data_IF_510087729178
#
_entry.id   IF_510087729178
#
_cell.length_a   1.000
_cell.length_b   1.000
_cell.length_c   1.000
_cell.angle_alpha   90.00
_cell.angle_beta   90.00
_cell.angle_gamma   90.00
#
_symmetry.space_group_name_H-M   'P 1'
#
loop_
_entity.id
_entity.type
_entity.pdbx_description
1 polymer ?
#
# COMPACT_ATOMS: atom_id res chain seq x y z
N UNK A 1 28.45 21.94 -35.40
CA UNK A 1 28.12 22.56 -33.98
C UNK A 1 27.06 21.95 -33.17
N UNK A 2 27.32 21.21 -32.15
CA UNK A 2 27.27 20.17 -31.45
C UNK A 2 26.18 20.79 -30.57
N UNK A 3 24.76 21.11 -30.42
CA UNK A 3 23.70 21.48 -29.54
C UNK A 3 24.16 20.61 -28.35
N UNK A 4 24.75 20.89 -27.23
CA UNK A 4 24.89 20.83 -26.04
C UNK A 4 23.50 20.98 -25.34
N UNK A 5 22.44 19.86 -25.20
CA UNK A 5 21.46 19.34 -24.58
C UNK A 5 21.89 19.16 -23.49
N UNK A 6 21.63 20.52 -22.18
CA UNK A 6 22.08 19.77 -21.11
C UNK A 6 21.60 18.64 -20.40
N UNK A 7 22.15 17.43 -20.19
CA UNK A 7 21.87 15.77 -19.91
C UNK A 7 21.07 16.46 -18.77
N UNK A 8 19.65 16.04 -18.06
CA UNK A 8 19.16 16.22 -17.07
C UNK A 8 20.28 15.09 -16.30
N UNK A 9 20.61 15.20 -14.88
CA UNK A 9 21.49 14.61 -14.00
C UNK A 9 20.69 13.65 -12.70
N UNK A 10 21.23 13.31 -12.27
CA UNK A 10 20.58 12.75 -10.75
C UNK A 10 20.50 14.05 -9.56
N UNK A 11 21.39 14.99 -9.75
CA UNK A 11 21.53 16.00 -8.92
C UNK A 11 20.14 17.06 -9.02
N UNK A 12 20.28 17.27 -10.51
CA UNK A 12 18.94 18.21 -10.61
C UNK A 12 17.40 17.37 -10.39
N UNK A 13 17.28 16.45 -10.87
CA UNK A 13 16.18 15.35 -10.40
C UNK A 13 16.19 15.37 -8.75
N UNK A 14 17.09 15.07 -7.85
CA UNK A 14 16.78 14.93 -6.69
C UNK A 14 16.49 16.57 -6.04
N UNK A 15 17.18 17.75 -6.85
CA UNK A 15 16.59 18.58 -6.15
C UNK A 15 15.40 19.25 -6.51
N UNK A 16 14.76 19.06 -7.25
CA UNK A 16 13.38 18.88 -7.99
C UNK A 16 12.67 18.24 -7.14
N UNK A 17 12.93 16.77 -6.91
CA UNK A 17 12.44 16.11 -5.65
C UNK A 17 12.11 16.52 -4.27
N UNK A 18 12.93 17.40 -3.65
CA UNK A 18 12.97 18.05 -2.56
C UNK A 18 12.26 19.64 -2.58
N UNK A 19 11.94 19.84 -4.06
CA UNK A 19 11.11 21.07 -3.82
C UNK A 19 9.75 20.95 -4.40
N UNK A 20 9.24 19.67 -4.49
CA UNK A 20 8.02 19.07 -5.08
C UNK A 20 7.05 17.97 -4.28
N UNK A 21 8.09 17.07 -4.08
CA UNK A 21 7.59 15.91 -3.09
C UNK A 21 6.13 15.99 -2.29
N UNK A 22 6.55 16.79 -1.33
CA UNK A 22 5.57 17.01 -0.52
C UNK A 22 4.27 17.30 -1.25
N UNK A 23 3.86 18.45 -1.52
CA UNK A 23 3.19 18.83 -2.67
C UNK A 23 2.57 18.56 -3.70
N UNK A 24 3.70 17.35 -4.51
CA UNK A 24 2.89 16.80 -5.93
C UNK A 24 2.34 15.31 -5.12
N UNK A 25 2.77 15.37 -4.10
CA UNK A 25 2.21 13.20 -3.08
C UNK A 25 1.16 13.75 -2.32
N UNK A 26 0.93 15.08 -2.16
CA UNK A 26 -0.13 15.57 -0.79
C UNK A 26 0.20 15.09 0.46
N UNK A 27 1.51 14.58 0.99
CA UNK A 27 1.89 14.57 1.75
C UNK A 27 2.19 13.22 2.03
N UNK A 28 1.70 12.37 1.36
CA UNK A 28 2.28 11.39 1.01
C UNK A 28 3.76 10.59 1.08
N UNK A 29 4.32 11.11 0.94
CA UNK A 29 5.98 10.75 0.82
C UNK A 29 6.97 11.68 1.18
N UNK A 30 8.09 11.60 1.72
CA UNK A 30 9.02 12.59 2.31
C UNK A 30 10.50 12.14 2.13
N UNK A 31 11.59 12.93 2.12
CA UNK A 31 12.76 12.54 1.81
C UNK A 31 13.65 12.22 3.15
N UNK A 32 13.64 10.82 3.21
CA UNK A 32 14.83 10.35 4.57
C UNK A 32 15.85 11.12 4.67
N UNK A 33 17.10 10.58 3.46
CA UNK A 33 18.25 10.75 3.31
C UNK A 33 18.53 10.75 1.38
N UNK A 34 19.50 11.11 1.30
CA UNK A 34 20.61 11.28 0.22
C UNK A 34 21.49 11.35 0.23
N UNK A 35 22.41 10.71 -1.11
CA UNK A 35 23.51 10.58 -1.25
C UNK A 35 23.97 10.95 -2.60
N UNK A 36 25.44 11.24 -3.20
CA UNK A 36 25.81 11.31 -4.48
C UNK A 36 24.81 11.09 -5.52
N UNK A 37 24.52 9.21 -5.26
CA UNK A 37 23.26 8.66 -6.58
C UNK A 37 22.63 7.83 -5.92
N UNK A 38 21.73 8.38 -4.77
CA UNK A 38 20.98 7.30 -3.96
C UNK A 38 20.09 7.94 -3.31
N UNK A 39 18.63 7.84 -3.13
CA UNK A 39 17.60 8.64 -2.01
C UNK A 39 16.57 7.94 -1.48
N UNK A 40 16.82 7.85 -0.48
CA UNK A 40 15.83 6.76 0.71
C UNK A 40 14.34 8.03 0.85
N UNK A 41 13.49 7.40 0.62
CA UNK A 41 12.43 7.79 0.44
C UNK A 41 11.30 7.33 1.49
N UNK A 42 10.34 7.89 2.16
CA UNK A 42 9.41 7.32 2.63
C UNK A 42 8.07 7.33 2.25
N UNK A 43 7.41 5.98 2.12
CA UNK A 43 6.22 6.37 1.87
C UNK A 43 5.16 6.23 2.84
N UNK A 44 4.05 7.48 2.54
CA UNK A 44 2.99 7.04 4.02
C UNK A 44 1.39 7.15 2.90
N UNK A 45 1.14 5.85 2.59
CA UNK A 45 -0.28 5.76 1.68
C UNK A 45 -1.55 6.03 2.78
N UNK A 46 -2.41 6.96 1.82
CA UNK A 46 -3.71 7.42 3.11
C UNK A 46 -4.97 6.77 2.48
N UNK A 47 -4.83 6.00 1.68
CA UNK A 47 -5.85 5.03 1.19
C UNK A 47 -5.55 3.26 0.79
N UNK A 48 -6.16 2.23 0.49
CA UNK A 48 -6.23 1.33 0.08
C UNK A 48 -5.87 0.15 1.60
N UNK A 49 -5.43 -0.77 1.63
CA UNK A 49 -4.56 -2.10 2.13
C UNK A 49 -3.99 -1.44 3.18
N UNK A 50 -2.99 -0.79 2.87
CA UNK A 50 -1.79 -0.25 3.36
C UNK A 50 -2.14 1.41 3.92
N UNK A 51 -3.18 2.13 3.86
CA UNK A 51 -3.44 3.13 4.50
C UNK A 51 -2.85 3.49 6.13
N UNK A 52 -2.27 4.85 6.29
CA UNK A 52 -1.26 4.76 7.91
C UNK A 52 0.13 4.39 8.11
N UNK A 53 0.26 3.54 6.93
CA UNK A 53 1.78 2.96 7.17
C UNK A 53 2.29 3.61 6.80
N UNK A 54 4.10 3.36 7.10
CA UNK A 54 4.92 4.11 6.63
C UNK A 54 6.23 2.83 5.81
N UNK A 55 6.31 3.07 4.57
CA UNK A 55 7.48 2.31 4.10
C UNK A 55 8.70 3.35 3.71
N UNK A 56 9.75 1.76 3.77
CA UNK A 56 10.98 2.94 3.18
C UNK A 56 11.54 2.38 2.13
N UNK A 57 11.44 3.13 1.15
CA UNK A 57 12.10 3.32 -0.23
C UNK A 57 13.17 3.37 -0.77
N UNK A 58 14.45 3.11 -1.24
CA UNK A 58 16.01 3.01 -1.45
C UNK A 58 15.68 3.45 -2.91
N UNK A 59 16.22 4.34 -3.84
CA UNK A 59 16.47 4.70 -5.46
C UNK A 59 17.57 5.00 -5.87
N UNK A 60 18.29 4.02 -6.21
CA UNK A 60 19.49 4.00 -6.62
C UNK A 60 19.61 4.28 -8.38
N UNK A 61 20.19 5.27 -8.37
CA UNK A 61 20.81 5.66 -9.83
C UNK A 61 22.17 5.71 -9.76
N UNK A 62 22.27 5.14 -11.52
CA UNK A 62 23.81 4.37 -11.95
C UNK A 62 24.39 5.72 -12.43
N UNK A 63 25.29 5.54 -13.06
CA UNK A 63 26.75 6.42 -13.66
C UNK A 63 26.06 6.97 -15.29
N UNK A 64 24.60 6.10 -15.09
CA UNK A 64 24.46 6.43 -16.94
C UNK A 64 23.06 6.96 -16.71
N UNK A 65 22.55 7.60 -15.35
CA UNK A 65 21.06 7.92 -15.26
C UNK A 65 21.08 9.13 -16.03
N UNK A 66 19.84 9.74 -16.44
CA UNK A 66 18.48 9.10 -16.59
C UNK A 66 18.64 8.08 -17.88
N UNK A 67 19.65 7.72 -18.66
CA UNK A 67 19.17 7.09 -19.66
C UNK A 67 18.91 5.76 -19.36
N UNK A 68 19.52 5.24 -18.00
CA UNK A 68 19.05 3.75 -17.54
C UNK A 68 17.96 4.09 -16.48
N UNK A 69 17.17 3.36 -16.01
CA UNK A 69 16.57 3.09 -15.14
C UNK A 69 17.02 3.34 -13.63
N UNK A 70 16.76 3.48 -12.80
CA UNK A 70 16.89 4.15 -11.66
C UNK A 70 16.80 2.23 -10.72
N UNK A 71 17.53 1.84 -9.83
CA UNK A 71 17.40 0.44 -9.20
C UNK A 71 16.32 1.10 -7.97
N UNK A 72 15.05 -0.10 -7.69
CA UNK A 72 14.27 0.38 -6.70
C UNK A 72 13.92 -0.87 -5.86
N UNK A 73 13.97 -0.26 -4.15
CA UNK A 73 13.70 -1.51 -3.47
C UNK A 73 12.93 -1.17 -2.36
N UNK A 74 11.94 -1.88 -2.30
CA UNK A 74 11.51 -1.80 -0.45
C UNK A 74 12.44 -2.16 0.54
N UNK A 75 12.96 -1.27 1.37
CA UNK A 75 13.48 -1.79 2.78
C UNK A 75 12.68 -1.98 3.95
N UNK A 76 11.59 -1.50 4.02
CA UNK A 76 10.19 -2.05 5.04
C UNK A 76 9.28 -2.77 3.95
N UNK A 77 9.25 -3.73 5.58
CA UNK A 77 8.28 -5.44 4.49
C UNK A 77 6.90 -4.69 4.28
N UNK A 78 6.15 -4.92 3.07
CA UNK A 78 5.15 -5.00 2.36
C UNK A 78 4.07 -5.89 1.80
N UNK A 79 3.50 -6.65 2.55
CA UNK A 79 2.25 -7.29 1.75
C UNK A 79 1.91 -6.81 0.44
N UNK A 80 2.33 -7.40 -1.11
CA UNK A 80 1.81 -6.14 -2.06
C UNK A 80 1.87 -7.54 -3.40
N UNK A 81 1.05 -7.84 -4.31
CA UNK A 81 1.34 -8.06 -5.46
C UNK A 81 2.37 -8.60 -5.88
N UNK A 82 3.07 -6.81 -6.65
CA UNK A 82 4.03 -6.15 -7.59
C UNK A 82 5.40 -5.86 -6.97
N UNK A 83 5.54 -6.61 -5.10
CA UNK A 83 6.75 -6.23 -4.57
C UNK A 83 7.34 -7.48 -3.85
N UNK A 84 8.32 -7.65 -3.87
CA UNK A 84 8.75 -9.49 -2.95
C UNK A 84 8.75 -8.79 -1.79
N UNK A 85 8.61 -9.44 -0.32
CA UNK A 85 8.53 -9.11 0.66
C UNK A 85 9.66 -9.19 1.05
N UNK A 86 10.26 -9.98 0.74
CA UNK A 86 11.68 -10.70 0.89
C UNK A 86 13.07 -10.42 0.68
N UNK A 87 12.95 -9.80 -0.75
CA UNK A 87 14.19 -8.90 -1.49
C UNK A 87 13.63 -7.31 -1.95
N UNK A 88 12.54 -6.73 -1.36
CA UNK A 88 12.16 -5.62 -1.99
C UNK A 88 11.57 -5.72 -2.77
N UNK A 89 12.22 -6.24 -4.23
CA UNK A 89 12.34 -6.28 -5.53
C UNK A 89 10.95 -6.01 -5.99
N UNK A 90 10.72 -4.63 -6.56
CA UNK A 90 9.58 -3.98 -7.34
C UNK A 90 9.45 -4.45 -8.80
N UNK A 91 8.45 -4.85 -9.17
CA UNK A 91 7.69 -5.21 -10.52
C UNK A 91 6.99 -3.96 -11.25
N UNK A 92 7.37 -2.59 -11.71
CA UNK A 92 6.89 -1.11 -12.12
C UNK A 92 7.32 -1.40 -13.44
N UNK A 93 6.03 -0.61 -14.28
CA UNK A 93 5.96 -0.66 -15.83
C UNK A 93 6.86 0.70 -16.09
N UNK A 94 7.28 1.39 -14.86
CA UNK A 94 7.82 2.79 -15.86
C UNK A 94 9.28 2.82 -15.37
N UNK A 95 9.71 1.14 -14.36
CA UNK A 95 11.04 0.71 -14.29
C UNK A 95 11.54 -0.11 -15.87
N UNK A 96 10.88 -1.16 -16.13
CA UNK A 96 10.62 -1.62 -16.70
C UNK A 96 10.81 -0.88 -18.43
N UNK A 97 9.88 -0.32 -18.37
CA UNK A 97 10.27 0.55 -20.02
C UNK A 97 10.27 1.85 -19.71
N UNK A 98 11.52 2.04 -18.93
CA UNK A 98 12.22 3.16 -18.88
C UNK A 98 12.23 4.41 -20.00
N UNK A 99 11.91 5.68 -19.83
CA UNK A 99 12.22 6.97 -20.56
C UNK A 99 12.98 7.99 -20.11
N UNK A 100 13.61 8.05 -20.31
CA UNK A 100 15.08 9.11 -19.89
C UNK A 100 14.12 10.85 -19.84
N UNK A 101 12.56 10.79 -19.86
CA UNK A 101 12.01 11.85 -19.47
C UNK A 101 11.33 11.93 -18.47
N UNK A 102 11.38 10.57 -17.98
CA UNK A 102 10.89 10.14 -16.66
C UNK A 102 12.10 10.59 -15.26
N UNK A 103 11.47 10.95 -13.81
CA UNK A 103 12.12 11.91 -13.29
C UNK A 103 12.01 11.06 -11.95
N UNK A 104 13.09 11.08 -10.80
CA UNK A 104 12.69 10.79 -9.29
C UNK A 104 11.36 10.95 -8.59
N UNK A 105 10.63 12.11 -8.86
CA UNK A 105 9.58 12.38 -8.87
C UNK A 105 7.88 11.63 -9.05
N UNK A 106 8.56 11.16 -10.46
CA UNK A 106 7.59 10.12 -11.62
C UNK A 106 7.65 8.86 -10.94
N UNK A 107 9.07 8.18 -10.26
CA UNK A 107 9.10 7.01 -9.41
C UNK A 107 7.94 7.10 -8.55
N UNK A 108 8.85 8.15 -7.24
CA UNK A 108 8.20 8.25 -6.01
C UNK A 108 6.31 7.74 -6.41
N UNK A 109 5.50 8.59 -7.64
CA UNK A 109 4.31 8.94 -7.69
C UNK A 109 3.90 7.09 -8.27
N UNK A 110 4.43 6.84 -9.03
CA UNK A 110 4.02 5.64 -9.56
C UNK A 110 4.11 4.38 -8.83
N UNK A 111 4.81 4.53 -7.47
CA UNK A 111 5.09 3.75 -6.35
C UNK A 111 3.65 3.74 -5.60
N UNK A 112 3.30 5.14 -5.07
CA UNK A 112 2.01 5.22 -4.48
C UNK A 112 0.94 4.96 -5.12
N UNK A 113 0.54 5.24 -6.46
CA UNK A 113 -0.05 4.17 -7.17
C UNK A 113 -0.33 2.94 -7.49
N UNK A 114 1.00 2.18 -7.13
CA UNK A 114 1.17 1.33 -7.44
C UNK A 114 0.28 0.29 -5.88
N UNK A 115 0.66 1.11 -4.96
CA UNK A 115 0.14 0.41 -3.73
C UNK A 115 -1.06 0.53 -3.54
N UNK A 116 -1.51 1.40 -3.99
CA UNK A 116 -2.96 2.24 -3.88
C UNK A 116 -3.79 0.95 -4.92
N UNK A 117 -3.21 0.54 -6.09
CA UNK A 117 -3.83 0.14 -7.15
C UNK A 117 -2.72 -1.17 -7.38
N UNK A 118 -2.65 -2.44 -6.91
CA UNK A 118 -2.45 -3.95 -7.22
C UNK A 118 -2.44 -4.04 -8.62
N UNK A 119 -1.22 -4.61 -9.58
CA UNK A 119 -1.70 -4.94 -10.86
C UNK A 119 -1.41 -6.58 -10.73
N UNK A 120 -2.76 -7.53 -10.54
CA UNK A 120 -2.59 -9.21 -10.18
C UNK A 120 -2.48 -9.78 -11.30
N UNK A 121 -2.23 -8.95 -12.74
CA UNK A 121 -1.50 -9.51 -14.09
C UNK A 121 -0.09 -9.84 -13.93
N UNK A 122 0.57 -9.33 -13.18
CA UNK A 122 2.28 -8.64 -13.15
C UNK A 122 2.44 -9.58 -11.49
N UNK A 123 1.92 -10.32 -11.33
CA UNK A 123 2.13 -10.69 -9.38
C UNK A 123 3.59 -11.31 -9.58
N UNK A 124 4.54 -10.65 -8.86
CA UNK A 124 5.54 -11.28 -8.42
C UNK A 124 6.01 -12.15 -7.45
N UNK A 125 4.83 -11.45 -6.12
CA UNK A 125 5.14 -11.90 -4.87
C UNK A 125 3.95 -13.01 -4.66
N UNK A 126 5.21 -14.44 -4.33
CA UNK A 126 4.18 -16.14 -4.61
C UNK A 126 3.57 -15.62 -3.33
N UNK A 127 4.01 -14.74 -2.00
CA UNK A 127 2.98 -14.80 -0.96
C UNK A 127 1.88 -14.01 -0.84
N UNK A 128 1.63 -13.55 -1.82
CA UNK A 128 0.79 -12.67 -2.28
C UNK A 128 -0.68 -13.47 -3.67
N UNK A 129 -0.34 -14.81 -3.82
CA UNK A 129 -1.25 -15.93 -4.34
C UNK A 129 -2.50 -15.77 -3.30
N UNK A 130 -3.43 -14.94 -4.20
CA UNK A 130 -4.63 -15.47 -3.31
C UNK A 130 -6.41 -15.65 -3.84
N UNK A 131 -6.69 -16.43 -3.35
CA UNK A 131 -7.62 -17.18 -4.29
C UNK A 131 -8.87 -16.11 -4.31
N UNK A 132 -8.99 -15.15 -3.26
CA UNK A 132 -9.78 -14.20 -3.01
C UNK A 132 -9.52 -12.50 -2.67
N UNK A 133 -9.84 -11.15 -2.87
CA UNK A 133 -9.29 -10.19 -2.06
C UNK A 133 -9.60 -9.83 -0.46
N UNK A 134 -10.33 -10.83 0.10
CA UNK A 134 -10.66 -10.38 1.24
C UNK A 134 -9.60 -11.10 2.00
N UNK A 135 -8.92 -11.76 1.62
CA UNK A 135 -7.41 -12.65 2.48
C UNK A 135 -6.27 -11.35 1.79
N UNK A 136 -6.57 -10.78 0.75
CA UNK A 136 -5.34 -9.67 0.63
C UNK A 136 -5.65 -9.17 1.86
N UNK A 137 -6.66 -8.23 2.37
CA UNK A 137 -6.69 -7.31 3.55
C UNK A 137 -6.14 -7.87 4.78
N UNK A 138 -6.81 -9.17 5.08
CA UNK A 138 -6.28 -10.09 6.52
C UNK A 138 -5.03 -10.59 6.46
N UNK A 139 -4.01 -10.66 5.08
CA UNK A 139 -3.00 -10.78 5.16
C UNK A 139 -2.05 -9.24 5.68
N UNK A 140 -2.73 -8.70 4.96
CA UNK A 140 -1.56 -7.01 4.82
C UNK A 140 -1.93 -6.81 6.17
N UNK A 141 -2.66 -6.49 6.82
CA UNK A 141 -3.07 -6.53 8.32
C UNK A 141 -1.66 -7.23 9.18
N UNK A 142 -2.34 -8.61 8.81
CA UNK A 142 -1.05 -9.10 10.02
C UNK A 142 0.35 -8.89 9.83
N UNK A 143 0.70 -8.09 8.53
CA UNK A 143 2.14 -7.98 7.91
C UNK A 143 2.26 -6.77 8.90
N UNK A 144 1.15 -5.88 8.57
CA UNK A 144 1.77 -4.80 9.19
C UNK A 144 1.86 -4.82 10.54
N UNK A 145 0.88 -5.65 11.47
CA UNK A 145 0.91 -5.46 12.86
C UNK A 145 2.12 -6.47 13.11
N UNK A 146 3.28 -6.69 12.06
CA UNK A 146 4.28 -7.95 12.65
C UNK A 146 3.97 -9.31 12.98
N UNK A 147 2.48 -9.71 12.84
CA UNK A 147 2.33 -11.26 12.48
C UNK A 147 2.49 -11.90 11.77
N UNK A 148 2.76 -13.35 11.87
CA UNK A 148 2.66 -14.40 11.09
C UNK A 148 1.85 -14.28 10.29
N UNK A 149 2.17 -14.55 8.47
CA UNK A 149 1.56 -14.73 7.50
C UNK A 149 2.33 -16.12 6.86
N UNK A 150 1.52 -17.26 6.29
CA UNK A 150 2.09 -18.17 5.42
C UNK A 150 3.66 -18.84 6.48
N UNK A 151 3.26 -18.70 7.70
CA UNK A 151 4.84 -19.28 8.32
C UNK A 151 6.14 -18.21 8.69
N UNK A 152 5.62 -17.56 8.03
CA UNK A 152 6.79 -16.42 8.06
C UNK A 152 6.37 -14.95 8.96
N UNK A 153 7.22 -14.29 9.36
CA UNK A 153 6.95 -12.87 10.37
C UNK A 153 7.85 -12.05 10.03
N UNK A 154 7.55 -10.83 9.51
CA UNK A 154 8.26 -9.47 9.70
C UNK A 154 8.11 -8.73 10.27
N UNK A 155 9.04 -7.60 10.41
CA UNK A 155 9.27 -6.27 11.70
C UNK A 155 7.93 -5.75 11.03
N UNK A 156 7.32 -5.26 12.06
CA UNK A 156 6.07 -4.83 12.46
C UNK A 156 5.69 -2.96 12.03
N UNK A 157 4.94 -2.25 10.94
CA UNK A 157 4.85 -1.62 10.64
C UNK A 157 4.71 -0.28 12.00
N UNK A 158 5.31 0.46 12.45
CA UNK A 158 5.75 1.34 13.24
C UNK A 158 3.79 2.32 13.41
N UNK A 159 4.44 3.21 11.89
CA UNK A 159 3.35 3.91 11.94
C UNK A 159 1.85 3.49 11.84
N UNK A 160 1.51 2.29 11.34
CA UNK A 160 0.32 1.56 11.52
C UNK A 160 -0.30 1.17 12.64
N UNK A 161 0.67 0.44 13.19
CA UNK A 161 0.14 0.25 14.58
C UNK A 161 -0.36 1.08 15.94
N UNK A 162 0.72 2.07 15.73
CA UNK A 162 0.55 3.00 16.22
C UNK A 162 -1.23 3.67 16.01
N UNK A 163 -1.19 3.92 14.72
CA UNK A 163 -2.41 4.31 14.09
C UNK A 163 -3.42 2.91 14.61
N UNK A 164 -3.56 1.70 14.67
CA UNK A 164 -4.49 0.83 14.68
C UNK A 164 -5.06 0.79 15.87
N UNK A 165 -3.77 0.41 17.03
CA UNK A 165 -4.18 0.74 18.46
C UNK A 165 -4.74 2.20 19.08
N UNK A 166 -4.35 3.48 18.73
CA UNK A 166 -5.24 4.53 19.26
C UNK A 166 -6.73 4.53 18.37
N UNK A 167 -7.15 3.52 17.59
CA UNK A 167 -8.43 3.45 16.99
C UNK A 167 -8.71 1.74 17.20
N UNK A 168 -8.14 0.85 18.06
CA UNK A 168 -8.59 -0.47 18.67
C UNK A 168 -8.56 -1.16 17.62
N UNK A 169 -7.75 -1.25 16.03
CA UNK A 169 -8.02 -2.03 14.95
C UNK A 169 -6.80 -2.68 14.88
N UNK A 170 -6.66 -2.81 16.29
CA UNK A 170 -5.37 -4.19 16.22
C UNK A 170 -5.70 -6.07 15.91
N UNK A 171 -5.30 -6.18 15.25
CA UNK A 171 -5.98 -7.76 15.03
C UNK A 171 -5.09 -8.64 16.05
N UNK A 172 -6.19 -9.24 16.90
CA UNK A 172 -5.90 -10.72 17.92
C UNK A 172 -5.05 -11.18 17.35
N UNK A 173 -4.06 -11.69 18.02
CA UNK A 173 -3.04 -12.99 17.63
C UNK A 173 -3.43 -13.75 17.53
N UNK A 174 -4.63 -14.24 17.07
CA UNK A 174 -5.48 -15.58 16.22
C UNK A 174 -4.15 -16.50 15.51
N UNK A 175 -4.64 -17.86 15.14
CA UNK A 175 -3.86 -18.26 14.43
C UNK A 175 -3.71 -18.13 12.99
N UNK A 176 -3.14 -18.53 11.84
CA UNK A 176 -3.68 -18.19 10.85
C UNK A 176 -4.49 -19.39 10.47
N UNK A 177 -5.57 -19.37 10.51
CA UNK A 177 -6.72 -19.84 10.03
C UNK A 177 -6.30 -20.66 8.87
N UNK A 178 -6.13 -22.24 8.71
CA UNK A 178 -6.05 -22.72 7.02
C UNK A 178 -7.37 -22.54 6.33
N UNK A 179 -6.61 -22.02 4.90
CA UNK A 179 -7.85 -20.80 4.07
C UNK A 179 -8.27 -22.22 3.57
N UNK A 180 -7.98 -23.36 3.59
CA UNK A 180 -9.05 -24.52 2.94
C UNK A 180 -10.17 -24.92 3.26
N UNK A 181 -10.52 -24.40 4.74
CA UNK A 181 -11.81 -25.17 4.97
C UNK A 181 -12.95 -24.48 4.95
N UNK A 182 -12.98 -22.84 4.40
CA UNK A 182 -13.79 -21.74 4.59
C UNK A 182 -15.05 -21.49 2.91
N UNK A 183 -15.39 -22.71 2.42
CA UNK A 183 -15.92 -22.45 1.12
C UNK A 183 -17.73 -22.97 2.67
N UNK A 184 -17.81 -22.03 3.32
CA UNK A 184 -18.62 -21.65 4.28
C UNK A 184 -19.81 -20.59 3.73
N UNK A 185 -21.07 -20.53 3.10
CA UNK A 185 -21.62 -19.62 2.45
C UNK A 185 -21.96 -18.55 3.84
N UNK A 186 -21.33 -17.49 3.37
CA UNK A 186 -21.36 -16.18 4.62
C UNK A 186 -21.70 -15.20 3.30
N UNK A 187 -22.44 -15.18 2.06
CA UNK A 187 -22.66 -14.33 1.10
C UNK A 187 -24.15 -14.96 0.79
N UNK A 188 -25.12 -15.12 0.90
CA UNK A 188 -26.57 -14.96 1.22
C UNK A 188 -27.17 -13.72 1.58
N UNK A 189 -26.29 -12.59 2.39
CA UNK A 189 -26.72 -11.58 3.33
C UNK A 189 -26.31 -10.42 2.58
N UNK A 190 -25.29 -10.05 1.87
CA UNK A 190 -24.67 -8.63 1.21
C UNK A 190 -25.04 -8.53 -0.31
N UNK A 191 -25.44 -9.37 -1.08
CA UNK A 191 -26.39 -8.56 -2.16
C UNK A 191 -27.37 -8.43 -2.65
N UNK A 192 -28.77 -8.14 -1.82
CA UNK A 192 -30.08 -8.05 -1.82
C UNK A 192 -29.98 -6.74 -1.25
N UNK A 193 -29.18 -5.34 -1.29
CA UNK A 193 -29.54 -4.20 -0.99
C UNK A 193 -29.38 -2.59 -2.20
N UNK A 194 -29.96 -3.26 -3.61
CA UNK A 194 -30.14 -2.46 -4.75
C UNK A 194 -31.28 -2.11 -5.66
N UNK A 195 -31.82 -2.72 -4.24
CA UNK A 195 -33.56 -2.60 -5.23
C UNK A 195 -34.32 -1.05 -4.74
N UNK A 196 -34.71 -0.42 -5.64
CA UNK A 196 -35.74 0.81 -5.79
C UNK A 196 -36.72 0.89 -4.65
N UNK A 197 -36.50 2.08 -3.60
CA UNK A 197 -37.41 2.40 -2.64
C UNK A 197 -39.05 1.96 -2.75
N UNK A 198 -39.62 1.25 -2.02
CA UNK A 198 -40.65 1.92 -1.35
C UNK A 198 -41.29 1.23 0.30
N UNK A 199 -41.81 2.70 0.90
CA UNK A 199 -41.36 2.47 2.74
C UNK A 199 -43.15 1.81 3.19
N UNK A 200 -43.36 1.74 4.40
CA UNK A 200 -42.72 0.61 5.00
C UNK A 200 -43.44 0.25 5.68
N UNK A 201 -43.49 -0.81 6.97
CA UNK A 201 -44.64 -1.13 8.53
C UNK A 201 -43.34 -1.95 9.19
N UNK A 202 -43.32 -1.35 10.12
CA UNK A 202 -43.55 -1.74 11.87
C UNK A 202 -43.07 -2.86 12.41
N UNK A 203 -42.23 -3.38 13.67
CA UNK A 203 -42.48 -3.40 14.82
C UNK A 203 -41.33 -3.96 15.79
N UNK A 204 -41.52 -3.46 16.49
CA UNK A 204 -40.27 -3.73 17.60
C UNK A 204 -39.72 -5.39 18.03
N UNK A 205 -38.09 -4.97 17.76
CA UNK A 205 -37.55 -6.17 19.34
C UNK A 205 -36.61 -6.04 19.62
N UNK A 206 -36.06 -5.68 20.72
CA UNK A 206 -35.03 -5.38 21.37
C UNK A 206 -33.47 -6.89 21.62
N UNK A 207 -32.65 -6.29 20.91
CA UNK A 207 -31.27 -7.28 21.25
C UNK A 207 -30.04 -6.63 20.94
N UNK A 208 -29.00 -6.94 21.97
CA UNK A 208 -28.21 -6.15 22.10
C UNK A 208 -27.00 -6.23 20.76
N UNK A 209 -26.05 -5.38 21.22
CA UNK A 209 -25.15 -4.75 20.01
C UNK A 209 -23.68 -5.25 20.21
N UNK A 210 -23.38 -6.71 19.49
CA UNK A 210 -22.32 -7.20 19.71
C UNK A 210 -21.09 -6.11 19.78
N UNK A 211 -19.66 -6.45 20.01
CA UNK A 211 -18.55 -5.80 20.15
C UNK A 211 -17.90 -5.55 18.60
N UNK A 212 -18.89 -6.20 17.71
CA UNK A 212 -18.21 -6.17 16.46
C UNK A 212 -18.83 -5.51 15.54
N UNK A 213 -20.65 -5.39 15.86
CA UNK A 213 -21.32 -4.29 15.13
C UNK A 213 -20.83 -3.26 15.63
N UNK A 214 -20.29 -2.84 16.83
CA UNK A 214 -19.59 -1.12 17.03
C UNK A 214 -18.35 -0.87 16.30
N UNK A 215 -17.60 -1.97 15.75
CA UNK A 215 -16.25 -1.86 15.25
C UNK A 215 -16.80 -1.68 13.17
N UNK A 216 -17.42 -2.32 12.89
CA UNK A 216 -18.09 -1.97 11.82
C UNK A 216 -18.51 -0.89 11.33
N UNK A 217 -19.78 -0.28 12.36
CA UNK A 217 -20.21 0.96 12.10
C UNK A 217 -18.83 2.25 12.49
N UNK A 218 -17.86 2.00 13.11
CA UNK A 218 -17.36 3.10 13.67
C UNK A 218 -15.65 3.04 12.67
N UNK A 219 -15.61 1.86 11.90
CA UNK A 219 -14.72 2.19 10.65
C UNK A 219 -15.78 2.53 9.33
N UNK A 220 -16.62 1.54 9.37
CA UNK A 220 -17.38 2.68 7.74
C UNK A 220 -18.06 3.91 8.26
N UNK A 221 -18.26 4.45 9.46
CA UNK A 221 -18.37 5.81 9.66
C UNK A 221 -17.27 6.58 9.55
N UNK A 222 -15.85 5.84 9.94
CA UNK A 222 -14.84 6.89 9.60
C UNK A 222 -14.62 7.22 7.88
N UNK A 223 -14.98 5.95 6.90
CA UNK A 223 -14.62 6.18 5.71
C UNK A 223 -16.06 7.24 4.86
N UNK A 224 -16.87 7.24 5.85
CA UNK A 224 -17.90 8.33 5.17
C UNK A 224 -17.60 9.87 5.43
N UNK A 225 -16.96 10.35 6.58
CA UNK A 225 -16.51 11.24 7.41
C UNK A 225 -15.71 12.46 6.55
N UNK A 226 -15.11 12.11 5.01
CA UNK A 226 -14.21 13.47 4.53
C UNK A 226 -14.37 12.73 2.80
N UNK A 227 -15.83 12.80 2.56
CA UNK A 227 -16.38 13.94 1.18
C UNK A 227 -16.97 14.76 1.79
#
# INVERSE_FOLDING_TARGET
MSRSTTQRSYLKDLHQLYRMIEASTHGQASIVAANEMSVVVSLHPNSGYNAHAAFTVEIKCSLTFPRDAPEVKFASPIFHPNIDIETGDVCLNILDKWLSCYNLLDVVKSLLFLIDHPNFDSAINPFTHLENMKLLAKKTMRVLAGLPVNGQQFAPNKAWCEWAEAHGCLPAGEEEENDEDGAGNIWEDVTQVVGVEREPETDDEHEAISSVDAFANKVGALFSAFI
#
